data_IF_180743522995
#
_entry.id   IF_180743522995
#
_cell.length_a   1.000
_cell.length_b   1.000
_cell.length_c   1.000
_cell.angle_alpha   90.00
_cell.angle_beta   90.00
_cell.angle_gamma   90.00
#
_symmetry.space_group_name_H-M   'P 1'
#
loop_
_entity.id
_entity.type
_entity.pdbx_description
1 polymer ?
#
# COMPACT_ATOMS: atom_id res chain seq x y z
N UNK A 1 -21.30 -42.22 -40.06
CA UNK A 1 -19.73 -41.98 -40.39
C UNK A 1 -19.49 -40.90 -39.38
N UNK A 2 -19.20 -40.37 -38.22
CA UNK A 2 -18.89 -39.01 -38.13
C UNK A 2 -17.29 -38.54 -37.70
N UNK A 3 -17.64 -37.06 -38.43
CA UNK A 3 -16.60 -36.27 -37.71
C UNK A 3 -15.89 -36.49 -36.91
N UNK A 4 -14.23 -36.40 -36.89
CA UNK A 4 -14.14 -35.39 -35.71
C UNK A 4 -12.39 -34.86 -36.04
N UNK A 5 -11.95 -33.54 -35.90
CA UNK A 5 -10.81 -32.51 -36.53
C UNK A 5 -9.97 -32.63 -35.53
N UNK A 6 -8.80 -32.81 -36.02
CA UNK A 6 -7.08 -32.72 -35.41
C UNK A 6 -7.16 -31.59 -35.40
N UNK A 7 -7.10 -31.03 -34.24
CA UNK A 7 -6.04 -29.85 -33.89
C UNK A 7 -4.41 -29.89 -34.10
N UNK A 8 -4.12 -28.44 -34.40
CA UNK A 8 -2.45 -28.84 -34.45
C UNK A 8 -1.71 -28.72 -33.33
N UNK A 9 -0.40 -30.03 -33.26
CA UNK A 9 0.86 -29.59 -31.90
C UNK A 9 0.94 -27.88 -31.95
N UNK A 10 1.48 -27.63 -30.59
CA UNK A 10 2.21 -26.54 -30.18
C UNK A 10 3.32 -27.23 -30.34
N UNK A 11 4.21 -26.72 -31.42
CA UNK A 11 6.13 -26.74 -31.75
C UNK A 11 6.62 -25.61 -30.59
N UNK A 12 7.49 -25.85 -29.82
CA UNK A 12 8.13 -25.40 -29.07
C UNK A 12 8.87 -24.14 -30.04
N UNK A 13 8.57 -22.89 -29.66
CA UNK A 13 9.71 -21.49 -30.02
C UNK A 13 10.13 -21.17 -28.64
N UNK A 14 11.47 -21.09 -28.79
CA UNK A 14 12.64 -20.64 -27.61
C UNK A 14 13.34 -19.60 -27.95
N UNK A 15 13.54 -17.99 -27.51
CA UNK A 15 14.35 -17.38 -27.51
C UNK A 15 14.62 -16.41 -28.76
N UNK A 16 14.00 -15.17 -28.52
CA UNK A 16 15.07 -13.69 -28.62
C UNK A 16 13.89 -12.73 -28.90
N UNK A 17 14.62 -11.48 -27.61
CA UNK A 17 15.75 -10.59 -27.73
C UNK A 17 15.59 -9.43 -26.42
N UNK A 18 17.03 -9.94 -26.39
CA UNK A 18 17.42 -8.53 -25.30
C UNK A 18 17.83 -7.50 -26.23
N UNK A 19 18.15 -5.93 -25.43
CA UNK A 19 19.09 -5.55 -25.83
C UNK A 19 18.52 -4.47 -26.93
N UNK A 20 17.66 -3.38 -27.19
CA UNK A 20 17.66 -2.27 -27.73
C UNK A 20 18.09 -1.33 -26.52
N UNK A 21 18.41 -0.16 -26.27
CA UNK A 21 18.52 0.84 -25.31
C UNK A 21 19.65 1.38 -25.23
N UNK A 22 20.69 1.09 -25.84
CA UNK A 22 22.23 1.37 -25.07
C UNK A 22 23.10 1.96 -26.39
N UNK A 23 22.81 2.90 -27.38
CA UNK A 23 23.30 3.27 -28.10
C UNK A 23 22.85 4.27 -29.27
N UNK A 24 22.74 5.62 -28.66
CA UNK A 24 22.64 6.56 -29.34
C UNK A 24 23.30 7.33 -28.28
N UNK A 25 24.65 7.77 -28.26
CA UNK A 25 24.71 9.05 -27.58
C UNK A 25 26.99 8.82 -27.28
N UNK A 26 27.44 8.33 -28.33
CA UNK A 26 28.38 8.10 -28.59
C UNK A 26 28.98 9.17 -30.19
N UNK A 27 29.02 10.36 -30.19
CA UNK A 27 29.71 11.14 -31.59
C UNK A 27 29.78 12.43 -30.99
N UNK A 28 29.85 13.10 -30.19
CA UNK A 28 30.81 14.74 -30.20
C UNK A 28 31.89 15.04 -29.55
N UNK A 29 33.13 15.11 -29.87
CA UNK A 29 34.29 15.14 -28.91
C UNK A 29 34.90 16.38 -29.34
N UNK A 30 35.64 16.99 -28.69
CA UNK A 30 35.34 18.51 -27.40
C UNK A 30 36.33 19.56 -27.78
N UNK A 31 35.91 20.92 -27.43
CA UNK A 31 36.43 22.17 -27.39
C UNK A 31 36.12 23.02 -26.43
N UNK A 32 37.48 22.93 -25.84
CA UNK A 32 37.52 24.28 -24.65
C UNK A 32 38.97 25.08 -25.41
N UNK A 33 39.11 26.36 -24.62
CA UNK A 33 38.34 27.76 -25.40
C UNK A 33 39.43 28.28 -25.32
N UNK A 34 38.73 29.97 -25.62
CA UNK A 34 39.33 30.85 -25.69
C UNK A 34 38.74 32.39 -26.55
N UNK A 35 38.76 33.10 -25.88
CA UNK A 35 38.42 35.20 -26.21
C UNK A 35 39.08 35.33 -27.64
N UNK A 36 37.95 36.33 -28.11
CA UNK A 36 38.87 37.36 -28.40
C UNK A 36 37.30 38.25 -29.39
N UNK A 37 37.74 39.83 -28.87
CA UNK A 37 37.21 40.91 -29.56
C UNK A 37 36.12 41.18 -30.13
N UNK A 38 35.32 42.55 -29.60
CA UNK A 38 34.31 43.21 -30.33
C UNK A 38 34.83 43.73 -31.58
N UNK A 39 34.12 44.59 -32.56
CA UNK A 39 33.16 45.65 -31.82
C UNK A 39 31.58 45.63 -33.01
N UNK A 40 31.25 46.68 -32.63
CA UNK A 40 30.04 48.21 -32.88
C UNK A 40 29.46 48.15 -34.08
N UNK A 41 27.83 48.59 -33.97
CA UNK A 41 27.50 48.85 -34.75
C UNK A 41 25.61 48.74 -34.81
N UNK A 42 25.19 49.22 -34.22
CA UNK A 42 23.45 49.76 -34.31
C UNK A 42 22.25 49.16 -34.18
N UNK A 43 21.00 50.13 -34.00
CA UNK A 43 19.82 49.29 -33.93
C UNK A 43 18.90 48.84 -34.44
N UNK A 44 17.71 47.92 -34.52
CA UNK A 44 16.30 48.45 -34.94
C UNK A 44 15.99 46.94 -34.52
N UNK A 45 14.24 47.09 -33.67
CA UNK A 45 13.13 46.39 -33.68
C UNK A 45 13.17 45.14 -34.37
N UNK A 46 11.72 44.76 -33.86
CA UNK A 46 10.72 44.43 -32.76
C UNK A 46 10.18 43.03 -32.63
N UNK A 47 9.77 42.41 -31.89
CA UNK A 47 8.99 41.40 -31.43
C UNK A 47 9.45 39.88 -31.54
N UNK A 48 9.14 39.33 -30.36
CA UNK A 48 7.79 39.13 -29.45
C UNK A 48 8.47 38.20 -28.59
N UNK A 49 8.38 38.50 -27.24
CA UNK A 49 8.57 37.92 -26.10
C UNK A 49 7.89 37.12 -24.74
N UNK A 50 8.68 36.39 -24.31
CA UNK A 50 8.39 35.25 -23.15
C UNK A 50 7.59 34.66 -23.36
N UNK A 51 8.01 33.12 -22.48
CA UNK A 51 8.44 32.70 -21.40
C UNK A 51 8.94 31.29 -20.91
N UNK A 52 10.07 31.48 -20.41
CA UNK A 52 10.58 30.07 -20.55
C UNK A 52 9.98 29.25 -19.36
N UNK A 53 9.35 28.13 -19.84
CA UNK A 53 8.76 27.14 -19.27
C UNK A 53 9.84 26.35 -18.05
N UNK A 54 9.66 26.64 -17.53
CA UNK A 54 10.52 26.28 -15.74
C UNK A 54 9.95 25.25 -15.89
N UNK A 55 10.95 24.26 -15.35
CA UNK A 55 10.89 22.40 -15.25
C UNK A 55 10.55 22.49 -13.81
N UNK A 56 9.46 21.74 -13.29
CA UNK A 56 9.26 20.77 -11.79
C UNK A 56 9.80 19.28 -12.34
N UNK A 57 10.86 19.60 -11.78
CA UNK A 57 11.57 18.63 -11.04
C UNK A 57 10.41 17.31 -10.56
N UNK A 58 9.80 16.14 -10.85
CA UNK A 58 8.85 15.36 -9.68
C UNK A 58 9.93 15.17 -8.88
N UNK A 59 10.17 15.32 -7.80
CA UNK A 59 10.73 14.82 -6.31
C UNK A 59 9.92 13.77 -5.56
N UNK A 60 9.78 12.77 -6.19
CA UNK A 60 9.38 11.44 -5.62
C UNK A 60 10.25 11.23 -4.71
N UNK A 61 10.15 11.79 -3.76
CA UNK A 61 10.98 11.09 -2.49
C UNK A 61 10.68 9.86 -2.02
N UNK A 62 11.32 9.13 -2.15
CA UNK A 62 11.35 7.56 -1.73
C UNK A 62 11.28 7.79 0.12
N UNK A 63 10.09 7.64 0.87
CA UNK A 63 9.53 8.12 2.00
C UNK A 63 9.41 6.44 2.43
N UNK A 64 10.84 6.00 2.46
CA UNK A 64 10.52 4.45 3.28
C UNK A 64 9.52 4.33 4.08
N UNK A 65 8.70 3.84 4.28
CA UNK A 65 7.77 4.11 5.45
C UNK A 65 8.11 3.08 5.87
N UNK A 66 9.02 2.84 7.19
CA UNK A 66 9.26 1.95 8.53
C UNK A 66 7.80 1.96 9.11
N UNK A 67 7.39 0.73 9.38
CA UNK A 67 6.51 0.58 9.88
C UNK A 67 6.11 -0.32 10.79
N UNK A 68 5.94 -0.38 11.85
CA UNK A 68 6.14 -1.69 13.16
C UNK A 68 4.78 -2.26 13.30
N UNK A 69 4.81 -3.22 13.23
CA UNK A 69 3.65 -4.01 13.80
C UNK A 69 4.16 -4.90 15.24
N UNK A 70 2.74 -3.79 16.22
CA UNK A 70 3.02 -4.20 17.59
C UNK A 70 2.88 -5.42 18.09
N UNK A 71 3.34 -6.45 18.60
CA UNK A 71 3.03 -7.84 19.51
C UNK A 71 2.05 -7.86 20.42
N UNK A 72 1.45 -6.55 20.94
CA UNK A 72 0.40 -6.51 21.82
C UNK A 72 -1.27 -6.36 21.33
N UNK A 73 -1.31 -7.92 21.15
CA UNK A 73 -2.62 -8.32 21.04
C UNK A 73 -2.88 -9.78 20.90
N UNK A 74 -2.58 -10.67 22.00
CA UNK A 74 -3.29 -12.12 22.08
C UNK A 74 -4.26 -12.13 23.09
N UNK A 75 -5.29 -11.84 22.94
CA UNK A 75 -7.03 -12.44 23.19
C UNK A 75 -6.32 -13.52 22.82
N UNK A 76 -6.49 -14.77 23.44
CA UNK A 76 -6.83 -16.35 23.07
C UNK A 76 -7.41 -16.47 21.70
N UNK A 77 -6.68 -16.08 20.80
CA UNK A 77 -7.34 -16.41 19.44
C UNK A 77 -7.39 -18.00 19.25
N UNK A 78 -7.13 -18.53 19.94
CA UNK A 78 -7.23 -20.19 19.73
C UNK A 78 -8.77 -20.75 20.01
N UNK A 79 -8.57 -19.78 21.38
CA UNK A 79 -10.02 -20.17 22.14
C UNK A 79 -11.02 -20.32 20.83
N UNK A 80 -11.39 -19.12 19.83
CA UNK A 80 -12.15 -18.82 19.28
C UNK A 80 -12.26 -19.60 17.76
N UNK A 81 -13.39 -20.71 18.00
CA UNK A 81 -13.80 -21.72 17.30
C UNK A 81 -14.43 -21.11 16.43
N UNK A 82 -14.53 -21.42 15.00
CA UNK A 82 -14.72 -20.89 13.04
C UNK A 82 -16.04 -22.09 12.92
N UNK A 83 -17.14 -21.59 12.66
CA UNK A 83 -17.81 -22.77 12.06
C UNK A 83 -17.83 -22.41 10.52
N UNK A 84 -17.60 -23.69 9.79
CA UNK A 84 -17.53 -23.83 8.50
C UNK A 84 -18.55 -22.60 7.24
N UNK A 85 -19.34 -22.82 8.18
CA UNK A 85 -20.75 -21.81 7.47
C UNK A 85 -21.00 -20.39 7.63
N UNK A 86 -20.30 -20.10 8.62
CA UNK A 86 -19.98 -18.44 9.43
C UNK A 86 -18.90 -18.26 8.05
N UNK A 87 -19.53 -16.25 7.93
CA UNK A 87 -18.81 -15.69 7.14
C UNK A 87 -17.69 -15.02 8.16
N UNK A 88 -16.56 -14.84 7.45
CA UNK A 88 -15.25 -14.06 7.83
C UNK A 88 -14.75 -12.75 7.35
N UNK A 89 -14.48 -11.73 7.73
CA UNK A 89 -13.96 -11.07 6.97
C UNK A 89 -12.99 -9.93 8.22
N UNK A 90 -11.87 -9.22 7.04
CA UNK A 90 -11.22 -8.55 8.02
C UNK A 90 -11.79 -6.93 7.97
N UNK A 91 -11.47 -5.96 9.07
CA UNK A 91 -11.68 -4.71 9.03
C UNK A 91 -10.60 -3.95 9.48
N UNK A 92 -10.41 -3.09 8.63
CA UNK A 92 -9.02 -1.84 8.48
C UNK A 92 -9.99 -0.90 8.87
N UNK A 93 -9.12 -0.28 10.24
CA UNK A 93 -9.86 0.80 10.79
C UNK A 93 -8.68 1.78 10.41
N UNK A 94 -8.71 3.02 10.40
CA UNK A 94 -8.29 4.21 9.77
C UNK A 94 -8.50 5.21 10.54
N UNK A 95 -6.71 5.88 11.35
CA UNK A 95 -6.97 7.16 11.63
C UNK A 95 -7.37 7.99 10.84
N UNK A 96 -8.49 9.08 10.86
CA UNK A 96 -8.84 10.00 9.88
C UNK A 96 -7.83 11.45 10.45
N UNK A 97 -7.29 11.98 11.36
CA UNK A 97 -7.53 12.82 12.37
C UNK A 97 -5.81 12.60 11.97
N UNK A 98 -5.22 12.11 11.58
CA UNK A 98 -3.88 12.20 11.17
C UNK A 98 -3.71 12.87 9.58
N UNK A 99 -4.43 12.96 9.11
CA UNK A 99 -4.58 13.51 7.42
C UNK A 99 -3.64 12.45 6.37
N UNK A 100 -3.81 11.35 6.31
CA UNK A 100 -2.91 10.95 5.46
C UNK A 100 -3.45 10.64 4.11
N UNK A 101 -2.53 10.52 3.31
CA UNK A 101 -2.43 10.47 1.78
C UNK A 101 -2.95 9.20 1.38
N UNK A 102 -3.93 8.99 0.12
CA UNK A 102 -3.87 7.89 -0.17
C UNK A 102 -3.08 7.00 -0.35
N UNK A 103 -2.06 6.98 -0.38
CA UNK A 103 -0.69 6.41 -0.57
C UNK A 103 -0.24 5.54 0.68
N UNK A 104 0.47 6.35 1.52
CA UNK A 104 0.22 5.76 3.06
C UNK A 104 -0.79 5.31 3.65
N UNK A 105 -2.13 5.96 3.45
CA UNK A 105 -3.22 4.71 3.97
C UNK A 105 -3.04 3.41 3.51
N UNK A 106 -2.74 3.42 2.26
CA UNK A 106 -2.51 1.97 1.62
C UNK A 106 -1.49 0.93 1.78
N UNK A 107 -0.64 1.87 2.25
CA UNK A 107 0.49 1.02 2.46
C UNK A 107 0.69 0.67 4.26
N UNK A 108 0.08 1.86 4.97
CA UNK A 108 -0.14 0.79 6.22
C UNK A 108 -0.90 -0.10 6.62
N UNK A 109 -2.25 -0.33 5.80
CA UNK A 109 -3.23 -0.94 5.07
C UNK A 109 -2.70 -2.24 5.34
N UNK A 110 -1.68 -2.35 4.16
CA UNK A 110 -1.15 -3.72 3.90
C UNK A 110 -0.32 -4.27 4.94
N UNK A 111 0.42 -3.58 6.07
CA UNK A 111 0.90 -3.53 6.77
C UNK A 111 0.51 -4.31 8.27
N UNK A 112 -1.10 -3.50 8.65
CA UNK A 112 -1.99 -4.09 8.95
C UNK A 112 -2.33 -5.74 8.31
N UNK A 113 -2.69 -5.96 7.20
CA UNK A 113 -3.50 -6.76 6.46
C UNK A 113 -1.83 -8.33 7.16
N UNK A 114 -1.39 -7.98 6.68
CA UNK A 114 -0.02 -8.83 6.75
C UNK A 114 0.23 -9.12 8.30
N UNK A 115 0.60 -8.07 9.19
CA UNK A 115 0.31 -8.38 10.87
C UNK A 115 -0.72 -9.55 11.16
N UNK A 116 -2.14 -9.62 10.59
CA UNK A 116 -2.91 -10.31 11.42
C UNK A 116 -2.94 -10.99 10.32
N UNK A 117 -2.40 -11.75 9.54
CA UNK A 117 -2.04 -12.82 8.49
C UNK A 117 -0.72 -13.64 8.94
N UNK A 118 0.09 -13.01 9.61
CA UNK A 118 1.20 -13.83 10.23
C UNK A 118 0.49 -14.42 11.63
N UNK A 119 -0.29 -13.33 12.70
CA UNK A 119 -1.05 -13.35 13.54
C UNK A 119 -1.66 -14.51 13.64
N UNK A 120 -2.79 -14.70 12.29
CA UNK A 120 -3.63 -15.77 12.40
C UNK A 120 -2.77 -17.45 11.63
N UNK A 121 -1.71 -17.07 11.22
CA UNK A 121 -0.81 -18.69 10.65
C UNK A 121 -0.74 -18.93 12.06
N UNK A 122 0.36 -18.51 12.99
CA UNK A 122 0.50 -18.94 14.36
C UNK A 122 -0.48 -19.40 15.04
N UNK A 123 -1.15 -18.61 15.49
CA UNK A 123 -2.46 -19.04 16.25
C UNK A 123 -3.83 -19.79 16.01
N UNK A 124 -4.38 -19.30 15.33
CA UNK A 124 -5.54 -19.91 14.52
C UNK A 124 -5.69 -20.17 13.16
N UNK A 125 -4.98 -21.24 12.55
CA UNK A 125 -4.94 -21.26 11.21
C UNK A 125 -6.33 -22.00 10.61
N UNK A 126 -7.53 -22.51 10.80
CA UNK A 126 -8.58 -22.87 11.17
C UNK A 126 -9.22 -21.17 10.43
N UNK A 127 -8.94 -20.05 11.10
CA UNK A 127 -9.93 -18.85 10.87
C UNK A 127 -9.18 -17.99 9.58
N UNK A 128 -7.98 -18.55 9.60
CA UNK A 128 -7.13 -18.03 8.58
C UNK A 128 -7.34 -18.68 7.20
N UNK A 129 -7.61 -19.77 7.62
CA UNK A 129 -8.19 -20.87 6.04
C UNK A 129 -9.60 -20.27 5.46
N UNK A 130 -10.77 -20.15 6.62
CA UNK A 130 -12.06 -19.97 6.45
C UNK A 130 -11.74 -18.31 6.13
N UNK A 131 -11.07 -17.26 6.31
CA UNK A 131 -10.75 -15.81 5.49
C UNK A 131 -10.74 -16.64 3.99
N UNK A 132 -9.06 -17.15 3.62
CA UNK A 132 -8.90 -17.23 2.75
C UNK A 132 -9.93 -18.11 1.64
N UNK A 133 -10.30 -19.02 2.29
CA UNK A 133 -11.76 -19.97 1.13
C UNK A 133 -12.80 -18.39 0.33
N UNK A 134 -13.30 -17.86 1.52
CA UNK A 134 -14.27 -16.51 0.71
C UNK A 134 -13.62 -15.69 0.40
N UNK A 135 -12.31 -15.19 -0.24
CA UNK A 135 -11.50 -14.37 -1.16
C UNK A 135 -11.31 -13.16 -0.11
N UNK A 136 -10.96 -13.65 0.87
CA UNK A 136 -10.25 -12.70 1.85
C UNK A 136 -10.31 -10.95 1.94
N UNK A 137 -11.67 -11.43 2.21
CA UNK A 137 -12.55 -9.67 1.97
C UNK A 137 -11.89 -8.52 3.14
N UNK A 138 -11.89 -7.78 3.14
CA UNK A 138 -11.19 -6.31 3.31
C UNK A 138 -12.18 -5.34 3.37
N UNK A 139 -12.45 -4.42 4.64
CA UNK A 139 -13.32 -3.41 4.50
C UNK A 139 -12.61 -2.32 5.27
N UNK A 140 -12.45 -1.26 4.54
CA UNK A 140 -12.02 -0.06 5.20
C UNK A 140 -13.10 1.08 6.13
N UNK A 141 -12.76 0.95 7.37
CA UNK A 141 -13.41 2.32 8.36
C UNK A 141 -12.44 3.11 8.59
N UNK A 142 -13.40 4.09 9.15
CA UNK A 142 -12.70 5.59 9.78
C UNK A 142 -12.73 5.68 11.32
N UNK A 143 -11.68 6.01 11.67
CA UNK A 143 -11.78 6.33 12.99
C UNK A 143 -11.23 7.99 13.63
N UNK A 144 -12.05 9.00 14.83
CA UNK A 144 -11.85 9.88 14.68
C UNK A 144 -10.57 10.43 15.38
N UNK A 145 -9.86 9.44 16.29
CA UNK A 145 -8.83 9.65 17.22
C UNK A 145 -8.22 8.43 17.76
N UNK A 146 -7.30 8.14 18.35
CA UNK A 146 -6.12 7.39 18.89
C UNK A 146 -7.41 6.72 19.91
N UNK A 147 -7.85 7.23 20.84
CA UNK A 147 -8.34 6.36 21.72
C UNK A 147 -9.44 5.88 21.33
N UNK A 148 -10.19 6.20 20.52
CA UNK A 148 -11.63 5.32 20.04
C UNK A 148 -10.87 3.97 19.29
N UNK A 149 -9.70 4.07 18.80
CA UNK A 149 -8.90 2.96 17.64
C UNK A 149 -8.38 1.87 18.79
N UNK A 150 -7.81 2.61 20.24
CA UNK A 150 -7.51 1.58 21.68
C UNK A 150 -8.69 1.04 21.85
N UNK A 151 -9.81 1.90 21.99
CA UNK A 151 -10.83 0.87 22.52
C UNK A 151 -11.76 -0.24 21.48
N UNK A 152 -11.83 -0.24 20.05
CA UNK A 152 -11.97 -0.73 19.66
C UNK A 152 -11.03 -2.05 19.33
N UNK A 153 -10.09 -1.68 19.83
CA UNK A 153 -8.81 -2.85 19.94
C UNK A 153 -9.00 -3.98 21.16
N UNK A 154 -9.07 -3.03 22.27
CA UNK A 154 -9.75 -4.12 23.63
C UNK A 154 -11.10 -4.57 23.70
N UNK A 155 -12.24 -4.02 23.03
CA UNK A 155 -12.92 -4.91 22.67
C UNK A 155 -13.14 -6.17 22.03
N UNK A 156 -12.41 -6.03 20.46
CA UNK A 156 -12.24 -7.11 19.76
C UNK A 156 -11.14 -8.19 20.49
N UNK A 157 -10.30 -8.01 20.99
CA UNK A 157 -9.82 -8.52 22.13
C UNK A 157 -10.13 -9.61 23.28
N UNK A 158 -11.28 -8.71 23.70
CA UNK A 158 -12.14 -9.38 24.30
C UNK A 158 -13.13 -10.53 23.63
N UNK A 159 -13.46 -10.00 22.76
CA UNK A 159 -14.29 -10.85 21.83
C UNK A 159 -13.21 -12.50 20.72
N UNK A 160 -11.72 -12.20 21.40
CA UNK A 160 -11.13 -12.99 21.24
C UNK A 160 -10.90 -12.65 19.76
N UNK A 161 -11.11 -11.85 18.98
CA UNK A 161 -10.69 -11.67 17.77
C UNK A 161 -9.15 -11.54 17.49
N UNK A 162 -9.14 -11.88 16.08
CA UNK A 162 -7.37 -11.36 15.53
C UNK A 162 -7.43 -9.49 15.64
N UNK A 163 -6.30 -9.13 16.14
CA UNK A 163 -6.22 -7.73 16.13
C UNK A 163 -4.69 -7.44 15.95
N UNK A 164 -4.96 -6.33 15.29
CA UNK A 164 -3.55 -5.90 15.12
C UNK A 164 -3.10 -4.40 14.43
N UNK A 165 -2.67 -3.40 15.49
CA UNK A 165 -2.39 -1.95 15.10
C UNK A 165 -0.83 -1.86 14.66
N UNK A 166 -1.11 -1.12 13.75
CA UNK A 166 0.46 -0.77 13.37
C UNK A 166 0.53 0.78 13.80
N UNK A 167 1.82 0.78 13.83
CA UNK A 167 2.44 2.19 13.99
C UNK A 167 3.45 2.64 13.04
N UNK A 168 2.94 4.21 13.01
CA UNK A 168 4.31 5.07 11.99
C UNK A 168 5.57 4.92 13.28
N UNK A 169 6.59 4.54 12.27
CA UNK A 169 7.98 4.49 12.99
C UNK A 169 8.56 5.75 13.14
N UNK A 170 7.82 6.85 13.05
CA UNK A 170 8.17 8.89 12.80
C UNK A 170 9.08 8.92 11.58
N UNK A 171 8.99 8.68 10.68
CA UNK A 171 9.75 9.17 9.15
C UNK A 171 8.55 10.09 8.64
N UNK A 172 7.21 10.09 9.00
CA UNK A 172 6.47 11.02 8.37
C UNK A 172 6.20 11.96 9.42
N UNK A 173 5.17 13.17 8.87
CA UNK A 173 4.57 14.32 9.73
C UNK A 173 3.80 13.97 10.46
N UNK A 174 3.72 12.82 10.62
CA UNK A 174 2.90 12.22 12.04
C UNK A 174 4.02 11.89 13.20
N UNK A 175 3.19 12.40 14.29
CA UNK A 175 3.95 12.05 15.35
C UNK A 175 4.70 10.66 15.69
N UNK A 176 5.59 10.26 15.84
CA UNK A 176 6.61 9.16 15.93
C UNK A 176 5.97 7.97 17.11
N UNK A 177 5.60 6.63 16.70
CA UNK A 177 4.93 6.15 17.53
C UNK A 177 3.40 6.45 17.34
N UNK A 178 2.78 7.11 17.15
CA UNK A 178 1.51 7.16 16.90
C UNK A 178 0.63 5.88 15.89
N UNK A 179 -0.24 5.28 16.65
CA UNK A 179 -1.01 4.23 15.71
C UNK A 179 -2.13 4.46 14.64
N UNK A 180 -1.67 4.02 13.72
CA UNK A 180 -2.33 4.82 12.43
C UNK A 180 -3.39 3.83 11.98
N UNK A 181 -3.30 2.54 11.70
CA UNK A 181 -4.33 1.55 11.73
C UNK A 181 -4.39 0.21 12.17
N UNK A 182 -5.46 -0.36 12.55
CA UNK A 182 -6.30 -0.95 13.19
C UNK A 182 -6.98 -2.56 12.24
N UNK A 183 -6.28 -3.20 11.96
CA UNK A 183 -6.98 -4.86 11.54
C UNK A 183 -7.42 -5.39 12.76
N UNK A 184 -9.12 -6.47 12.27
CA UNK A 184 -8.97 -7.22 12.86
C UNK A 184 -9.87 -8.08 12.23
N UNK A 185 -9.95 -9.15 12.26
CA UNK A 185 -9.91 -10.79 11.73
C UNK A 185 -10.70 -11.45 12.48
N UNK A 186 -12.24 -11.53 11.92
CA UNK A 186 -13.18 -13.04 12.54
C UNK A 186 -14.39 -12.78 11.52
N UNK A 187 -15.68 -13.71 12.30
CA UNK A 187 -16.87 -13.51 12.05
C UNK A 187 -17.55 -12.42 11.98
N UNK A 188 -18.24 -12.64 10.59
CA UNK A 188 -18.43 -10.94 10.36
C UNK A 188 -19.88 -10.26 11.70
N UNK A 189 -20.41 -11.04 12.39
CA UNK A 189 -20.89 -10.91 13.11
C UNK A 189 -20.45 -10.34 14.41
N UNK A 190 -19.40 -10.61 14.83
CA UNK A 190 -18.28 -10.74 15.86
C UNK A 190 -17.90 -8.98 15.01
N UNK A 191 -17.17 -8.51 14.07
CA UNK A 191 -16.45 -7.40 13.82
C UNK A 191 -17.47 -6.79 13.79
N UNK A 192 -18.57 -6.81 13.37
CA UNK A 192 -19.61 -5.48 13.35
C UNK A 192 -20.10 -5.30 14.51
N UNK A 193 -20.30 -6.24 15.59
CA UNK A 193 -20.42 -5.17 16.82
C UNK A 193 -19.15 -4.78 17.48
N UNK A 194 -18.14 -4.69 16.69
CA UNK A 194 -16.77 -3.79 17.45
C UNK A 194 -16.64 -2.78 16.20
N UNK A 195 -17.07 -2.94 14.71
CA UNK A 195 -16.45 -2.10 14.02
C UNK A 195 -18.14 -1.31 13.21
N UNK A 196 -19.06 -1.91 13.51
CA UNK A 196 -20.49 -1.22 12.91
C UNK A 196 -21.26 0.20 13.30
N UNK A 197 -20.59 0.91 14.62
CA UNK A 197 -20.90 2.35 14.34
C UNK A 197 -20.20 3.33 13.38
N UNK A 198 -18.98 2.69 12.86
CA UNK A 198 -17.91 3.67 12.43
C UNK A 198 -18.44 3.79 11.09
N UNK A 199 -17.52 4.92 10.41
CA UNK A 199 -17.97 5.15 9.12
C UNK A 199 -17.42 4.45 8.55
N UNK A 200 -17.67 4.11 6.73
CA UNK A 200 -17.12 3.28 5.91
C UNK A 200 -15.78 4.89 5.23
N UNK A 201 -14.36 3.97 4.59
CA UNK A 201 -13.59 4.89 4.21
C UNK A 201 -14.59 5.43 2.86
#
# INVERSE_FOLDING_TARGET
>A
MHALASGPAYGTVVAATFVIGLWVGSNVSPRDPAKSGKPHGQPVEAAANGTEATDPSRDVGDDESDSEAEGEGSGDLSSLKIDPTEECTMVLVIRDDLGMTPGKIAAQCSHAVLACYQSMLSSNVPLLRRWESLGQPKLIRRCRNADLLLALQSLAQILNLCTRSIKDAGRTQIEAGSRTVLGIVGPVDLVRRVTGTLRPL
#
